data_IF_433783887962
#
_entry.id   IF_433783887962
#
_cell.length_a   1.000
_cell.length_b   1.000
_cell.length_c   1.000
_cell.angle_alpha   90.00
_cell.angle_beta   90.00
_cell.angle_gamma   90.00
#
_symmetry.space_group_name_H-M   'P 1'
#
loop_
_entity.id
_entity.type
_entity.pdbx_description
1 polymer ?
#
# COMPACT_ATOMS: atom_id res chain seq x y z
N UNK A 1 3.57 -11.61 3.62
CA UNK A 1 3.30 -10.00 3.36
C UNK A 1 2.04 -10.29 3.04
N UNK A 2 1.42 -8.90 3.30
CA UNK A 2 -0.07 -8.26 2.48
C UNK A 2 -0.13 -6.77 2.49
N UNK A 3 0.46 -7.09 0.89
CA UNK A 3 0.39 -5.79 0.30
C UNK A 3 -1.20 -4.87 0.18
N UNK A 4 -1.21 -4.07 0.75
CA UNK A 4 -2.68 -3.51 0.74
C UNK A 4 -2.30 -2.19 -0.35
N UNK A 5 -3.69 -1.70 -1.20
CA UNK A 5 -3.62 -0.80 -1.97
C UNK A 5 -4.28 0.49 -1.07
N UNK A 6 -4.11 1.66 -1.71
CA UNK A 6 -5.16 3.00 -1.01
C UNK A 6 -6.38 2.67 -0.35
N UNK A 7 -6.83 2.13 -1.17
CA UNK A 7 -8.59 2.20 -0.54
C UNK A 7 -8.67 0.87 0.23
N UNK A 8 -8.27 -0.16 0.51
CA UNK A 8 -8.17 -1.65 1.30
C UNK A 8 -7.82 -0.86 2.87
N UNK A 9 -6.30 -0.15 2.33
CA UNK A 9 -5.54 0.76 3.88
C UNK A 9 -6.61 1.47 4.43
N UNK A 10 -7.19 2.91 3.28
CA UNK A 10 -8.68 3.32 3.78
C UNK A 10 -9.77 2.97 3.66
N UNK A 11 -10.07 1.92 4.05
CA UNK A 11 -11.15 1.10 4.60
C UNK A 11 -10.82 0.24 5.74
N UNK A 12 -9.46 0.17 6.13
CA UNK A 12 -9.21 -0.84 7.35
C UNK A 12 -9.02 0.33 8.74
N UNK A 13 -8.70 1.76 8.21
CA UNK A 13 -8.32 2.44 9.05
C UNK A 13 -9.77 3.56 9.74
N UNK A 14 -10.50 3.39 8.22
CA UNK A 14 -11.97 4.38 8.94
C UNK A 14 -12.98 3.31 9.35
N UNK A 15 -12.64 1.98 9.52
CA UNK A 15 -13.57 0.91 10.03
C UNK A 15 -12.53 0.57 11.85
N UNK A 16 -11.75 1.67 11.71
CA UNK A 16 -10.80 1.16 12.97
C UNK A 16 -11.20 -0.41 13.05
N UNK A 17 -10.19 -0.94 12.52
CA UNK A 17 -10.04 -2.59 12.13
C UNK A 17 -8.44 -2.60 12.10
N UNK A 18 -7.52 -2.07 11.65
CA UNK A 18 -6.60 -2.29 11.56
C UNK A 18 -5.79 -3.30 12.57
N UNK A 19 -5.53 -3.15 13.68
CA UNK A 19 -5.07 -3.81 14.82
C UNK A 19 -5.96 -5.19 14.83
N UNK A 20 -7.14 -5.20 14.67
CA UNK A 20 -8.44 -6.93 14.26
C UNK A 20 -7.21 -7.20 12.86
N UNK A 21 -6.85 -6.85 12.48
CA UNK A 21 -6.76 -7.58 11.20
C UNK A 21 -4.74 -7.82 11.34
N UNK A 22 -4.21 -7.16 11.76
CA UNK A 22 -2.77 -7.11 12.20
C UNK A 22 -2.93 -8.68 13.13
N UNK A 23 -3.37 -8.54 14.23
CA UNK A 23 -3.88 -10.01 15.42
C UNK A 23 -4.42 -11.32 14.10
N UNK A 24 -4.71 -11.09 13.54
CA UNK A 24 -5.21 -12.54 12.81
C UNK A 24 -4.62 -12.92 11.67
N UNK A 25 -3.55 -11.93 11.26
CA UNK A 25 -2.05 -12.18 10.14
C UNK A 25 -1.51 -12.80 11.05
N UNK A 26 -1.05 -11.89 12.07
CA UNK A 26 0.29 -12.03 12.92
C UNK A 26 1.40 -12.69 12.81
N UNK A 27 0.95 -13.85 12.74
CA UNK A 27 1.78 -15.74 12.92
C UNK A 27 2.71 -16.09 11.39
N UNK A 28 2.19 -15.03 10.72
CA UNK A 28 2.75 -15.39 9.24
C UNK A 28 2.83 -14.23 8.55
N UNK A 29 1.98 -13.18 8.70
CA UNK A 29 2.16 -11.84 7.55
C UNK A 29 1.95 -10.91 8.23
N UNK A 30 2.54 -9.78 7.95
CA UNK A 30 2.19 -8.17 8.38
C UNK A 30 1.89 -7.22 7.15
N UNK A 31 1.13 -6.58 7.39
CA UNK A 31 0.84 -5.89 6.90
C UNK A 31 1.60 -4.65 6.22
N UNK A 32 1.68 -4.25 4.71
CA UNK A 32 2.54 -3.27 4.26
C UNK A 32 1.62 -2.82 3.01
N UNK A 33 2.13 -1.44 2.64
CA UNK A 33 1.75 -0.26 2.22
C UNK A 33 3.28 -0.57 0.80
N UNK A 34 3.01 0.59 -0.55
CA UNK A 34 4.19 0.84 -1.11
C UNK A 34 4.33 2.07 -0.91
N UNK A 35 5.65 2.83 -1.38
CA UNK A 35 5.94 4.24 -1.16
C UNK A 35 4.76 5.09 -1.68
N UNK A 36 4.62 4.39 -3.16
CA UNK A 36 3.60 4.80 -3.78
C UNK A 36 1.85 4.98 -3.37
N UNK A 37 1.62 4.02 -2.48
CA UNK A 37 -0.04 4.25 -1.41
C UNK A 37 0.50 5.12 -0.42
N UNK A 38 1.86 5.54 -0.15
CA UNK A 38 1.95 6.33 1.04
C UNK A 38 1.92 7.91 0.40
N UNK A 39 2.29 8.48 -0.62
CA UNK A 39 2.12 9.63 -1.52
C UNK A 39 0.80 9.17 -1.66
N UNK A 40 -0.40 8.51 -1.87
CA UNK A 40 -1.77 8.26 -2.86
C UNK A 40 -2.72 9.09 -1.01
N UNK A 41 -1.79 8.31 -0.01
CA UNK A 41 -2.43 8.72 1.17
C UNK A 41 -2.08 9.87 1.49
N UNK A 42 -1.04 10.37 1.76
CA UNK A 42 -0.54 12.10 1.99
C UNK A 42 -1.90 12.84 1.38
N UNK A 43 -1.99 12.86 0.08
CA UNK A 43 -3.47 13.48 -0.82
C UNK A 43 -4.75 14.12 0.38
N UNK A 44 -5.52 12.95 0.96
CA UNK A 44 -6.30 13.10 1.99
C UNK A 44 -6.03 13.99 3.27
N UNK A 45 -4.52 13.40 3.63
CA UNK A 45 -4.20 14.40 4.90
C UNK A 45 -4.07 15.67 5.09
N UNK A 46 -3.00 16.05 3.84
CA UNK A 46 -3.42 17.55 3.48
C UNK A 46 -4.62 18.57 2.95
N UNK A 47 -5.91 17.67 2.89
CA UNK A 47 -7.22 17.75 3.04
C UNK A 47 -8.14 17.83 4.35
N UNK A 48 -7.20 17.21 5.29
CA UNK A 48 -7.33 17.47 6.76
C UNK A 48 -8.04 16.06 7.67
N UNK A 49 -8.05 14.94 6.90
CA UNK A 49 -8.45 13.30 7.20
C UNK A 49 -7.46 12.84 7.68
N UNK A 50 -8.30 12.42 8.83
CA UNK A 50 -6.80 12.05 10.09
C UNK A 50 -6.55 10.40 9.69
N UNK A 51 -8.09 9.99 8.87
CA UNK A 51 -7.72 8.30 8.81
C UNK A 51 -6.11 7.87 8.30
N UNK A 52 -5.37 8.70 7.62
CA UNK A 52 -4.21 8.19 6.77
C UNK A 52 -3.20 7.97 7.99
N UNK A 53 -3.42 9.14 9.12
CA UNK A 53 -2.29 9.03 10.59
C UNK A 53 -2.26 7.22 10.80
N UNK A 54 -3.15 6.63 11.53
CA UNK A 54 -4.04 5.67 11.80
C UNK A 54 -2.91 4.71 10.88
N UNK A 55 -3.15 4.81 9.34
CA UNK A 55 -1.93 3.71 8.87
C UNK A 55 -0.76 3.78 8.96
N UNK A 56 -0.29 5.08 8.64
CA UNK A 56 1.31 5.45 8.59
C UNK A 56 1.60 5.01 10.28
N UNK A 57 1.30 5.21 11.15
CA UNK A 57 1.56 3.98 12.71
C UNK A 57 1.51 2.49 12.59
N UNK A 58 0.78 2.20 11.96
CA UNK A 58 0.26 1.00 12.05
C UNK A 58 1.01 -0.58 11.02
N UNK A 59 1.05 0.58 9.84
CA UNK A 59 1.13 -0.28 8.57
C UNK A 59 2.43 0.16 8.14
N UNK A 60 3.42 -0.97 8.21
CA UNK A 60 4.76 -0.53 7.20
C UNK A 60 5.16 -0.38 5.83
N UNK A 61 5.67 1.15 5.49
CA UNK A 61 6.40 0.79 4.27
C UNK A 61 7.01 0.03 3.43
N UNK A 62 7.21 -0.58 2.66
CA UNK A 62 8.19 -1.75 1.92
C UNK A 62 8.80 -1.21 0.77
N UNK A 63 9.66 -0.69 0.90
CA UNK A 63 10.56 -0.28 -0.47
C UNK A 63 11.52 -1.24 -0.98
N UNK A 64 10.61 -1.46 -2.69
CA UNK A 64 11.26 -2.23 -3.23
C UNK A 64 12.51 -2.23 -3.83
N UNK A 65 13.07 -2.83 -4.17
CA UNK A 65 14.61 -2.81 -4.44
C UNK A 65 14.61 -2.69 -5.94
N UNK A 66 15.73 -2.40 -6.29
CA UNK A 66 16.04 -1.76 -7.83
C UNK A 66 15.58 -3.02 -8.77
N UNK A 67 16.13 -4.15 -8.29
CA UNK A 67 16.01 -5.97 -9.17
C UNK A 67 14.36 -6.13 -9.17
N UNK A 68 13.72 -5.88 -8.27
CA UNK A 68 12.34 -6.12 -8.54
C UNK A 68 11.56 -4.99 -9.05
N UNK A 69 12.24 -3.83 -9.29
CA UNK A 69 11.56 -2.77 -10.15
C UNK A 69 11.78 -3.28 -11.36
N UNK A 70 13.37 -3.28 -11.79
CA UNK A 70 13.33 -4.16 -13.12
C UNK A 70 12.51 -5.13 -13.49
N UNK A 71 12.53 -6.22 -12.94
CA UNK A 71 11.24 -7.09 -13.39
C UNK A 71 10.41 -6.90 -13.74
N UNK A 72 9.52 -6.03 -12.65
CA UNK A 72 8.11 -5.13 -13.10
C UNK A 72 8.23 -4.24 -14.24
N UNK A 73 9.43 -3.32 -14.55
CA UNK A 73 9.15 -2.76 -15.83
C UNK A 73 9.46 -3.73 -17.19
N UNK A 74 9.99 -4.77 -17.08
CA UNK A 74 10.66 -5.74 -18.07
C UNK A 74 9.07 -6.84 -18.48
N UNK A 75 8.06 -6.86 -17.28
CA UNK A 75 7.01 -7.63 -17.27
C UNK A 75 5.92 -6.13 -17.96
N UNK A 76 5.84 -5.00 -17.55
CA UNK A 76 5.17 -4.46 -18.13
C UNK A 76 5.64 -4.03 -20.05
N UNK A 77 6.59 -3.76 -20.46
CA UNK A 77 7.33 -3.87 -21.35
C UNK A 77 7.13 -4.59 -22.65
N UNK A 78 7.28 -6.16 -22.01
CA UNK A 78 6.68 -7.20 -22.23
C UNK A 78 5.00 -7.38 -22.71
N UNK A 79 4.75 -6.80 -21.91
CA UNK A 79 2.88 -6.98 -22.37
C UNK A 79 2.19 -5.62 -23.55
N UNK A 80 2.00 -6.59 -25.00
CA UNK A 80 1.82 -5.89 -26.12
C UNK A 80 0.48 -4.77 -25.77
N UNK A 81 -0.09 -4.47 -24.85
CA UNK A 81 -0.96 -4.29 -24.56
C UNK A 81 -1.21 -2.25 -24.02
N UNK A 82 0.26 -1.94 -24.14
CA UNK A 82 0.27 -0.66 -23.92
C UNK A 82 1.11 0.10 -25.08
N UNK A 83 0.21 0.04 -26.41
CA UNK A 83 0.14 1.09 -27.30
C UNK A 83 -1.12 1.81 -27.60
N UNK A 84 -1.02 3.21 -27.12
CA UNK A 84 -2.17 3.92 -27.47
C UNK A 84 -2.74 4.80 -26.58
N UNK A 85 -2.52 6.11 -26.26
CA UNK A 85 -3.05 7.25 -25.61
C UNK A 85 -2.20 8.64 -25.28
#
# INVERSE_FOLDING_TARGET
MIVTDTDFASVLAKAEIIELVKELFSKKHYLIITPKVYEELEVPKEYGYTYPDEIFNNIDVLIVESREQELYIDMIGSNPGSEQG
#
